data_IF_621658330383
#
_entry.id   IF_621658330383
#
_cell.length_a   1.000
_cell.length_b   1.000
_cell.length_c   1.000
_cell.angle_alpha   90.00
_cell.angle_beta   90.00
_cell.angle_gamma   90.00
#
_symmetry.space_group_name_H-M   'P 1'
#
loop_
_entity.id
_entity.type
_entity.pdbx_description
1 polymer ?
#
# COMPACT_ATOMS: atom_id res chain seq x y z
N UNK A 1 -6.43 37.59 -7.56
CA UNK A 1 -6.85 37.76 -6.06
C UNK A 1 -5.61 37.42 -5.54
N UNK A 2 -4.66 38.01 -4.42
CA UNK A 2 -3.58 37.13 -4.05
C UNK A 2 -3.98 36.83 -2.52
N UNK A 3 -3.61 35.24 -2.58
CA UNK A 3 -3.95 34.49 -1.59
C UNK A 3 -3.07 35.20 -0.62
N UNK A 4 -3.17 35.46 0.77
CA UNK A 4 -2.68 35.88 2.07
C UNK A 4 -1.71 34.68 2.54
N UNK A 5 -1.01 34.19 2.73
CA UNK A 5 -0.57 33.20 2.85
C UNK A 5 0.12 33.08 4.01
N UNK A 6 -0.69 32.72 5.55
CA UNK A 6 -0.83 32.89 6.71
C UNK A 6 -0.11 31.82 7.29
N UNK A 7 1.24 31.26 6.67
CA UNK A 7 1.89 29.97 7.54
C UNK A 7 3.01 30.80 7.56
N UNK A 8 3.11 31.26 8.18
CA UNK A 8 4.35 31.94 9.08
C UNK A 8 4.80 30.97 10.23
N UNK A 9 6.24 30.43 10.27
CA UNK A 9 6.92 29.31 11.40
C UNK A 9 6.75 30.22 12.26
N UNK A 10 5.57 29.33 13.46
CA UNK A 10 5.17 29.56 15.10
C UNK A 10 6.88 30.36 15.87
N UNK A 11 6.98 31.47 16.05
CA UNK A 11 7.53 31.80 16.56
C UNK A 11 8.65 30.77 17.75
N UNK A 12 9.96 30.37 17.54
CA UNK A 12 10.61 29.34 18.23
C UNK A 12 10.35 28.08 17.57
N UNK A 13 9.94 28.36 16.00
CA UNK A 13 10.07 26.71 15.22
C UNK A 13 11.61 26.68 14.34
N UNK A 14 12.70 26.18 14.54
CA UNK A 14 14.02 25.99 13.99
C UNK A 14 14.17 25.09 12.62
N UNK A 15 14.75 25.61 11.89
CA UNK A 15 14.81 25.02 10.64
C UNK A 15 16.02 24.11 10.37
N UNK A 16 15.46 22.82 10.27
CA UNK A 16 16.25 21.20 10.18
C UNK A 16 16.21 21.09 8.70
N UNK A 17 17.24 20.40 8.23
CA UNK A 17 17.23 20.11 6.83
C UNK A 17 16.31 18.65 6.78
N UNK A 18 16.19 18.10 5.85
CA UNK A 18 14.93 17.03 5.82
C UNK A 18 15.68 15.52 6.28
N UNK A 19 17.07 15.84 5.58
CA UNK A 19 18.08 14.07 6.33
C UNK A 19 18.12 13.80 8.26
N UNK A 20 17.69 15.23 8.51
CA UNK A 20 17.87 15.26 10.25
C UNK A 20 16.28 15.14 10.83
N UNK A 21 15.65 15.19 9.60
CA UNK A 21 13.90 15.48 10.34
C UNK A 21 13.50 14.00 11.01
N UNK A 22 12.66 13.50 12.05
CA UNK A 22 11.81 12.52 12.31
C UNK A 22 10.88 11.86 11.10
N UNK A 23 10.84 10.75 11.14
CA UNK A 23 9.14 10.19 9.76
C UNK A 23 8.24 11.01 11.17
N UNK A 24 7.95 11.17 11.99
CA UNK A 24 6.66 12.12 12.48
C UNK A 24 6.63 13.31 11.96
N UNK A 25 8.23 14.38 12.05
CA UNK A 25 7.95 15.60 11.78
C UNK A 25 7.94 15.90 9.81
N UNK A 26 7.95 14.89 8.70
CA UNK A 26 8.12 14.58 7.77
C UNK A 26 6.92 14.19 7.52
N UNK A 27 6.08 13.42 8.09
CA UNK A 27 4.63 13.14 8.11
C UNK A 27 3.87 14.53 8.17
N UNK A 28 3.74 15.49 9.74
CA UNK A 28 3.28 16.14 10.11
C UNK A 28 3.38 17.32 8.98
N UNK A 29 4.43 17.29 8.09
CA UNK A 29 4.90 18.72 7.43
C UNK A 29 4.44 18.79 6.13
N UNK A 30 4.20 17.22 5.58
CA UNK A 30 3.80 16.72 4.68
C UNK A 30 1.99 16.88 4.47
N UNK A 31 1.19 16.66 5.31
CA UNK A 31 -0.06 16.87 5.90
C UNK A 31 -0.40 18.49 5.65
N UNK A 32 0.26 19.06 6.49
CA UNK A 32 0.69 20.18 6.78
C UNK A 32 0.42 21.30 5.34
N UNK A 33 1.16 20.40 4.40
CA UNK A 33 1.30 20.98 3.04
C UNK A 33 -0.22 20.51 2.31
N UNK A 34 0.10 19.62 2.32
CA UNK A 34 -1.16 18.61 1.68
C UNK A 34 -2.73 19.66 2.40
N UNK A 35 -2.98 20.70 3.56
CA UNK A 35 -4.12 20.81 3.65
C UNK A 35 -4.12 22.43 3.12
N UNK A 36 -2.75 23.11 2.97
CA UNK A 36 -2.30 24.80 2.32
C UNK A 36 -2.88 24.66 1.08
N UNK A 37 -2.36 23.04 0.20
CA UNK A 37 -2.34 23.23 -1.04
C UNK A 37 -3.30 22.53 -1.40
N UNK A 38 -4.16 21.83 -0.79
CA UNK A 38 -5.41 20.89 -1.29
C UNK A 38 -6.25 21.51 -1.94
N UNK A 39 -6.51 22.85 -1.62
CA UNK A 39 -8.07 23.12 -2.48
C UNK A 39 -7.39 23.36 -4.01
N UNK A 40 -6.27 23.90 -4.54
CA UNK A 40 -5.28 24.07 -6.00
C UNK A 40 -5.28 22.97 -6.44
N UNK A 41 -4.89 21.18 -5.73
CA UNK A 41 -4.89 20.55 -6.38
C UNK A 41 -5.85 19.40 -6.54
N UNK A 42 -6.36 18.73 -7.49
CA UNK A 42 -7.52 17.51 -7.09
C UNK A 42 -7.23 16.68 -6.36
N UNK A 43 -7.72 15.72 -5.77
CA UNK A 43 -7.58 14.59 -4.61
C UNK A 43 -6.66 13.99 -4.76
N UNK A 44 -5.32 14.36 -4.59
CA UNK A 44 -4.07 13.35 -4.95
C UNK A 44 -3.62 12.34 -3.94
N UNK A 45 -3.45 11.45 -4.76
CA UNK A 45 -2.57 9.83 -4.04
C UNK A 45 -1.61 10.44 -2.83
N UNK A 46 -2.14 10.06 -1.17
CA UNK A 46 -0.80 10.10 -0.59
C UNK A 46 0.53 9.68 -0.83
N UNK A 47 0.68 8.94 -1.73
CA UNK A 47 1.68 8.16 -2.41
C UNK A 47 2.73 9.76 -3.32
N UNK A 48 1.74 10.10 -3.94
CA UNK A 48 2.43 11.18 -4.69
C UNK A 48 2.88 12.69 -3.77
N UNK A 49 2.30 12.76 -3.11
CA UNK A 49 2.77 13.56 -1.91
C UNK A 49 4.08 12.89 -1.24
N UNK A 50 4.56 11.95 -0.72
CA UNK A 50 5.45 11.01 -0.20
C UNK A 50 6.31 11.21 -1.54
N UNK A 51 6.09 11.00 -2.63
CA UNK A 51 7.22 11.19 -3.60
C UNK A 51 7.57 12.66 -3.74
N UNK A 52 6.74 13.34 -3.54
CA UNK A 52 7.53 14.76 -4.12
C UNK A 52 8.17 15.08 -2.76
N UNK A 53 8.00 14.82 -1.18
CA UNK A 53 8.75 15.06 -0.46
C UNK A 53 10.00 14.86 -0.41
N UNK A 54 10.56 13.55 -0.68
CA UNK A 54 11.37 12.41 -0.92
C UNK A 54 12.28 13.10 -2.66
N UNK A 55 11.70 13.73 -3.07
CA UNK A 55 12.46 14.38 -4.35
C UNK A 55 12.74 15.23 -4.44
N UNK A 56 12.16 16.53 -3.39
CA UNK A 56 12.39 17.69 -3.20
C UNK A 56 13.25 17.77 -1.91
N UNK A 57 13.17 16.82 -1.03
CA UNK A 57 14.12 16.81 0.21
C UNK A 57 13.80 18.10 0.91
N UNK A 58 12.25 19.34 1.25
CA UNK A 58 12.07 20.27 1.76
C UNK A 58 12.96 20.57 3.16
N UNK A 59 13.27 21.25 3.43
CA UNK A 59 14.09 21.87 5.16
C UNK A 59 12.55 21.86 5.76
N UNK A 60 12.50 21.56 7.03
CA UNK A 60 11.59 21.46 7.90
C UNK A 60 11.67 22.46 8.56
N UNK A 61 10.87 23.44 8.84
CA UNK A 61 10.21 24.59 10.13
C UNK A 61 9.41 23.44 11.32
N UNK A 62 10.75 23.00 12.56
CA UNK A 62 10.11 22.71 13.54
C UNK A 62 9.88 23.02 14.77
N UNK A 63 8.59 23.19 15.57
CA UNK A 63 8.11 24.16 16.59
C UNK A 63 7.91 22.49 17.35
N UNK A 64 7.49 23.10 18.72
CA UNK A 64 6.79 22.55 19.82
C UNK A 64 6.17 21.22 19.26
N UNK A 65 5.16 21.89 18.70
CA UNK A 65 3.97 20.71 18.46
C UNK A 65 3.49 20.54 16.64
N UNK A 66 4.53 21.76 15.90
CA UNK A 66 4.58 21.20 14.46
C UNK A 66 5.24 21.54 13.75
N UNK A 67 5.71 20.78 12.90
CA UNK A 67 6.77 20.80 11.50
C UNK A 67 5.99 21.04 10.42
N UNK A 68 6.24 22.32 9.34
CA UNK A 68 5.75 22.64 8.49
C UNK A 68 7.14 23.05 7.21
N UNK A 69 6.89 23.26 6.44
CA UNK A 69 7.36 23.76 5.09
C UNK A 69 7.13 25.51 4.59
N UNK A 70 8.12 26.19 4.73
CA UNK A 70 8.18 27.19 4.46
C UNK A 70 7.31 27.86 3.01
N UNK A 71 7.36 29.02 3.06
CA UNK A 71 6.66 29.49 1.75
C UNK A 71 7.62 29.23 0.26
N UNK A 72 8.53 29.75 0.62
CA UNK A 72 9.77 29.12 -1.21
C UNK A 72 9.51 27.54 -0.87
N UNK A 73 9.95 26.92 0.20
CA UNK A 73 9.31 25.43 -0.01
C UNK A 73 8.34 24.75 -0.84
N UNK A 74 7.28 25.46 -0.29
CA UNK A 74 5.85 25.58 -0.62
C UNK A 74 5.71 25.72 -2.56
N UNK A 75 6.06 26.76 -2.63
CA UNK A 75 5.95 27.20 -4.09
C UNK A 75 6.81 26.26 -4.97
N UNK A 76 7.91 25.52 -4.85
CA UNK A 76 8.96 24.60 -4.88
C UNK A 76 8.15 23.05 -4.98
N UNK A 77 7.61 22.83 -4.34
CA UNK A 77 6.53 21.67 -3.83
C UNK A 77 5.22 21.99 -5.15
N UNK A 78 5.02 22.86 -5.35
CA UNK A 78 3.45 23.54 -5.61
C UNK A 78 3.94 23.01 -7.43
N UNK A 79 5.28 23.96 -7.74
CA UNK A 79 5.82 23.55 -9.34
C UNK A 79 6.00 22.66 -9.57
N UNK A 80 6.53 21.39 -8.94
CA UNK A 80 6.57 20.13 -8.76
C UNK A 80 5.62 19.83 -9.54
N UNK A 81 4.37 19.63 -8.31
CA UNK A 81 3.08 18.75 -8.52
C UNK A 81 2.67 19.17 -9.88
N UNK A 82 2.74 20.80 -10.53
CA UNK A 82 2.38 20.83 -11.19
C UNK A 82 3.11 20.39 -12.38
N UNK A 83 3.99 20.26 -12.64
CA UNK A 83 4.89 19.25 -13.38
C UNK A 83 4.45 18.05 -13.84
N UNK A 84 4.05 17.02 -12.77
CA UNK A 84 4.10 16.07 -12.86
C UNK A 84 2.71 15.65 -13.55
N UNK A 85 2.66 14.80 -14.95
CA UNK A 85 2.23 14.02 -16.05
C UNK A 85 0.37 13.81 -14.99
N UNK A 86 -0.72 14.05 -16.19
CA UNK A 86 -1.75 14.27 -15.78
C UNK A 86 -2.53 13.11 -15.16
N UNK A 87 -1.74 11.96 -15.80
CA UNK A 87 -2.30 10.53 -15.13
C UNK A 87 -1.81 10.57 -13.36
N UNK A 88 -0.83 11.15 -12.89
CA UNK A 88 -0.59 11.40 -11.42
C UNK A 88 -1.90 12.31 -10.86
N UNK A 89 -2.75 13.32 -11.68
CA UNK A 89 -3.78 14.36 -11.13
C UNK A 89 -5.04 13.31 -11.55
N UNK A 90 -5.22 12.48 -11.98
CA UNK A 90 -6.24 11.88 -12.82
C UNK A 90 -6.86 10.90 -12.22
N UNK A 91 -6.46 10.15 -11.17
CA UNK A 91 -7.11 9.03 -10.48
C UNK A 91 -6.99 9.52 -8.81
N UNK A 92 -8.21 10.37 -9.20
CA UNK A 92 -9.42 10.98 -7.68
C UNK A 92 -10.63 9.60 -7.67
N UNK A 93 -10.05 9.20 -6.82
CA UNK A 93 -11.38 7.65 -6.30
C UNK A 93 -11.11 6.41 -6.42
N UNK A 94 -9.17 6.28 -6.74
CA UNK A 94 -8.69 5.05 -6.67
C UNK A 94 -8.71 4.63 -4.91
N UNK A 95 -9.74 3.74 -4.38
CA UNK A 95 -9.55 2.72 -3.14
C UNK A 95 -8.19 2.64 -2.85
N UNK A 96 -7.66 2.59 -1.47
CA UNK A 96 -6.30 2.47 -0.69
C UNK A 96 -5.52 1.32 -1.22
N UNK A 97 -6.81 0.16 -1.87
CA UNK A 97 -6.68 -0.97 -1.71
C UNK A 97 -5.74 -1.29 -3.21
N UNK A 98 -5.39 -0.78 -4.46
CA UNK A 98 -4.86 -0.38 -5.30
C UNK A 98 -3.10 -0.51 -5.53
N UNK A 99 -2.72 -0.13 -4.28
CA UNK A 99 -1.24 0.11 -4.22
C UNK A 99 -0.52 -1.47 -3.92
N UNK A 100 -1.30 -2.43 -3.37
CA UNK A 100 -0.50 -3.60 -3.09
C UNK A 100 -0.79 -5.03 -4.78
N UNK A 101 -0.75 -4.42 -5.99
CA UNK A 101 -0.80 -4.74 -7.12
C UNK A 101 0.55 -4.74 -8.05
N UNK A 102 1.75 -4.23 -7.19
CA UNK A 102 3.34 -4.28 -7.94
C UNK A 102 3.74 -5.31 -7.33
N UNK A 103 3.82 -6.29 -6.92
CA UNK A 103 4.60 -7.59 -6.85
C UNK A 103 3.39 -9.05 -6.97
N UNK A 104 4.34 -9.43 -7.73
CA UNK A 104 3.86 -10.59 -7.74
C UNK A 104 2.35 -11.46 -8.05
N UNK A 105 2.38 -12.78 -8.32
CA UNK A 105 1.14 -13.83 -8.48
C UNK A 105 0.44 -14.02 -7.48
N UNK A 106 -0.62 -13.85 -7.17
CA UNK A 106 -1.70 -13.68 -5.77
C UNK A 106 -0.64 -13.63 -4.93
N UNK A 107 -1.28 -12.80 -4.01
CA UNK A 107 -1.00 -12.47 -2.85
C UNK A 107 -1.79 -12.87 -1.14
N UNK A 108 -0.92 -14.38 -1.67
CA UNK A 108 -1.20 -15.37 -0.12
C UNK A 108 0.52 -15.40 -0.12
N UNK A 109 0.91 -14.47 1.38
CA UNK A 109 1.67 -14.38 1.61
C UNK A 109 2.56 -15.41 1.75
N UNK A 110 4.33 -15.50 1.24
CA UNK A 110 4.99 -16.75 1.41
C UNK A 110 5.18 -17.52 2.07
N UNK A 111 4.77 -16.91 3.70
CA UNK A 111 4.31 -17.37 4.61
C UNK A 111 3.29 -18.28 4.77
N UNK A 112 2.28 -18.30 4.59
CA UNK A 112 1.45 -19.00 3.77
C UNK A 112 1.68 -20.46 3.07
N UNK A 113 2.02 -19.72 1.60
CA UNK A 113 2.45 -21.12 0.59
C UNK A 113 3.51 -21.84 1.27
N UNK A 114 4.39 -21.53 2.55
CA UNK A 114 5.21 -22.34 3.17
C UNK A 114 4.50 -23.41 3.98
N UNK A 115 3.76 -22.73 4.85
CA UNK A 115 3.12 -22.97 5.92
C UNK A 115 1.80 -24.33 5.59
N UNK A 116 1.38 -24.12 3.71
CA UNK A 116 0.99 -25.34 3.34
C UNK A 116 1.65 -25.94 2.63
N UNK A 117 2.73 -25.85 2.35
CA UNK A 117 3.82 -26.93 2.25
C UNK A 117 4.17 -27.80 3.43
N UNK A 118 4.84 -27.36 4.51
CA UNK A 118 4.46 -28.21 5.45
C UNK A 118 3.71 -28.78 5.85
N UNK A 119 2.20 -28.42 5.65
CA UNK A 119 0.65 -29.50 5.44
C UNK A 119 0.70 -30.46 4.42
N UNK A 120 1.66 -30.01 3.93
CA UNK A 120 1.55 -31.24 2.37
C UNK A 120 2.28 -32.58 2.66
N UNK A 121 3.43 -31.67 3.51
CA UNK A 121 4.60 -32.54 3.91
C UNK A 121 4.24 -33.71 5.08
N UNK A 122 3.37 -32.97 5.97
CA UNK A 122 2.74 -34.13 6.71
C UNK A 122 1.18 -33.26 7.25
N UNK A 123 0.21 -33.91 7.16
CA UNK A 123 -0.85 -33.10 7.61
C UNK A 123 -1.11 -33.15 8.95
N UNK A 124 -0.43 -33.51 9.64
CA UNK A 124 -1.46 -33.77 10.94
C UNK A 124 0.15 -32.84 11.73
N UNK A 125 1.37 -32.32 11.03
CA UNK A 125 2.42 -31.37 11.93
C UNK A 125 1.64 -30.60 13.04
N UNK A 126 0.51 -30.22 12.46
CA UNK A 126 -0.21 -28.70 13.47
C UNK A 126 -1.66 -29.25 14.05
N UNK A 127 -2.16 -28.75 14.86
CA UNK A 127 -3.03 -28.66 15.37
C UNK A 127 -4.69 -28.22 14.58
N UNK A 128 -5.44 -28.71 15.12
CA UNK A 128 -6.74 -28.36 13.94
C UNK A 128 -6.49 -26.61 14.04
N UNK A 129 -6.49 -26.20 14.79
CA UNK A 129 -6.71 -24.35 14.60
C UNK A 129 -5.46 -24.07 13.81
N UNK A 130 -4.64 -24.49 13.51
CA UNK A 130 -3.86 -23.84 12.72
C UNK A 130 -3.71 -24.40 11.39
N UNK A 131 -4.50 -25.72 11.26
CA UNK A 131 -4.88 -26.31 9.96
C UNK A 131 -5.82 -25.76 9.59
N UNK A 132 -7.33 -25.23 10.38
CA UNK A 132 -8.36 -24.57 9.84
C UNK A 132 -7.92 -23.28 9.35
N UNK A 133 -6.87 -21.97 10.10
CA UNK A 133 -6.24 -20.84 10.01
C UNK A 133 -5.48 -21.03 8.06
N UNK A 134 -4.88 -22.19 8.10
CA UNK A 134 -3.66 -21.65 6.90
C UNK A 134 -4.71 -21.81 5.64
N UNK A 135 -5.32 -23.04 6.22
CA UNK A 135 -6.48 -23.53 4.85
C UNK A 135 -7.46 -22.14 4.60
N UNK A 136 -8.35 -22.08 5.70
CA UNK A 136 -8.93 -20.62 5.43
C UNK A 136 -8.31 -19.62 5.10
N UNK A 137 -7.33 -19.22 5.13
CA UNK A 137 -6.92 -17.79 4.62
C UNK A 137 -6.59 -18.46 3.03
N UNK A 138 -5.91 -19.35 2.54
CA UNK A 138 -5.64 -19.85 1.52
C UNK A 138 -7.14 -19.84 0.69
N UNK A 139 -7.89 -20.74 1.04
CA UNK A 139 -9.13 -20.81 0.47
C UNK A 139 -9.95 -18.65 0.32
N UNK A 140 -10.14 -18.35 1.23
CA UNK A 140 -10.42 -17.08 1.08
C UNK A 140 -9.60 -15.82 0.34
N UNK A 141 -8.04 -16.02 0.22
CA UNK A 141 -7.34 -15.44 -0.69
C UNK A 141 -7.28 -15.91 -2.47
N UNK A 142 -8.22 -17.45 -2.43
CA UNK A 142 -8.69 -17.83 -3.71
C UNK A 142 -9.61 -17.30 -3.87
N UNK A 143 -10.65 -17.16 -3.27
CA UNK A 143 -12.10 -15.95 -3.34
C UNK A 143 -12.15 -14.88 -3.54
N UNK A 144 -11.44 -13.83 -2.45
CA UNK A 144 -11.36 -12.47 -2.64
C UNK A 144 -10.51 -12.37 -3.98
N UNK A 145 -10.03 -12.69 -4.34
CA UNK A 145 -9.12 -12.57 -5.92
C UNK A 145 -10.39 -12.51 -7.02
N UNK A 146 -11.11 -13.28 -7.12
CA UNK A 146 -12.60 -13.76 -8.45
C UNK A 146 -13.19 -12.75 -7.81
N UNK A 147 -13.45 -11.33 -6.96
CA UNK A 147 -14.08 -10.03 -6.54
C UNK A 147 -13.46 -9.40 -7.37
N UNK A 148 -11.51 -9.17 -7.47
CA UNK A 148 -11.33 -8.11 -8.06
C UNK A 148 -11.07 -8.01 -9.61
N UNK A 149 -10.89 -9.40 -9.86
CA UNK A 149 -10.01 -9.37 -11.22
C UNK A 149 -11.65 -9.03 -12.46
N UNK A 150 -12.56 -9.41 -12.25
CA UNK A 150 -13.67 -9.29 -13.03
C UNK A 150 -14.33 -8.14 -13.34
N UNK A 151 -13.54 -7.07 -12.38
CA UNK A 151 -13.92 -5.17 -12.38
C UNK A 151 -12.91 -4.68 -13.17
N UNK A 152 -11.62 -5.11 -13.07
CA UNK A 152 -10.41 -4.62 -13.99
C UNK A 152 -10.31 -5.29 -15.42
N UNK A 153 -10.40 -5.59 -16.38
CA UNK A 153 -9.64 -5.56 -17.97
C UNK A 153 -8.54 -5.07 -17.92
N UNK A 154 -7.40 -5.65 -17.39
CA UNK A 154 -6.10 -4.99 -17.14
C UNK A 154 -4.76 -6.40 -18.12
N UNK A 155 -4.15 -6.48 -18.47
CA UNK A 155 -2.93 -6.73 -19.30
C UNK A 155 -2.23 -7.91 -19.09
N UNK A 156 -2.27 -8.91 -19.86
CA UNK A 156 -1.44 -10.17 -19.88
C UNK A 156 0.13 -9.84 -18.62
N UNK A 157 0.39 -11.04 -17.99
CA UNK A 157 1.34 -10.34 -17.09
C UNK A 157 2.90 -11.13 -18.23
N UNK A 158 4.03 -10.81 -18.00
CA UNK A 158 4.86 -10.89 -18.93
C UNK A 158 5.50 -12.93 -18.17
N UNK A 159 4.46 -13.09 -17.58
CA UNK A 159 5.32 -14.88 -17.13
C UNK A 159 4.27 -15.57 -17.67
N UNK A 160 2.90 -15.35 -18.48
CA UNK A 160 2.23 -16.10 -19.30
C UNK A 160 1.58 -17.29 -18.20
N UNK A 161 1.98 -17.39 -16.33
CA UNK A 161 0.76 -18.07 -15.98
C UNK A 161 -0.45 -17.50 -15.62
N UNK A 162 -1.65 -17.95 -16.36
CA UNK A 162 -2.87 -17.77 -16.09
C UNK A 162 -3.38 -17.44 -14.58
N UNK A 163 -4.43 -16.54 -14.05
CA UNK A 163 -4.49 -16.61 -12.67
C UNK A 163 -5.35 -17.46 -12.39
N UNK A 164 -6.23 -18.02 -13.31
CA UNK A 164 -7.56 -18.79 -13.10
C UNK A 164 -7.03 -20.50 -13.19
N UNK A 165 -6.02 -20.72 -13.17
CA UNK A 165 -4.96 -21.65 -12.95
C UNK A 165 -4.13 -21.93 -11.64
N UNK A 166 -3.57 -20.72 -11.28
CA UNK A 166 -2.76 -20.60 -10.23
C UNK A 166 -4.15 -20.50 -8.79
N UNK A 167 -5.12 -20.10 -9.21
CA UNK A 167 -6.13 -20.56 -8.03
C UNK A 167 -6.77 -21.29 -8.18
N UNK A 168 -7.06 -22.40 -9.45
CA UNK A 168 -7.74 -23.60 -9.07
C UNK A 168 -6.54 -24.60 -8.74
N UNK A 169 -5.19 -24.38 -8.81
CA UNK A 169 -3.97 -25.32 -7.74
C UNK A 169 -3.82 -25.07 -6.70
N UNK A 170 -4.15 -23.76 -6.38
CA UNK A 170 -4.42 -23.66 -4.62
C UNK A 170 -5.93 -24.41 -4.06
N UNK A 171 -6.89 -24.36 -4.80
CA UNK A 171 -7.52 -24.91 -3.83
C UNK A 171 -7.83 -25.97 -4.37
N UNK A 172 -7.08 -26.85 -5.45
CA UNK A 172 -6.83 -28.30 -5.73
C UNK A 172 -6.00 -28.66 -4.51
N UNK A 173 -4.93 -27.90 -4.13
CA UNK A 173 -3.84 -28.54 -3.64
C UNK A 173 -4.94 -28.49 -1.44
N UNK A 174 -5.41 -27.30 -1.11
CA UNK A 174 -6.34 -27.52 0.44
C UNK A 174 -7.26 -28.63 0.53
N UNK A 175 -8.36 -28.82 -0.96
CA UNK A 175 -9.04 -30.05 -1.29
C UNK A 175 -7.96 -31.62 -0.89
N UNK A 176 -7.27 -31.71 -1.54
CA UNK A 176 -6.40 -32.58 -1.57
C UNK A 176 -5.79 -32.58 -0.02
N UNK A 177 -5.52 -31.84 1.14
CA UNK A 177 -5.41 -32.04 2.38
C UNK A 177 -6.82 -32.28 3.23
N UNK A 178 -7.88 -31.98 3.00
CA UNK A 178 -9.14 -32.28 3.44
C UNK A 178 -9.14 -33.77 3.34
N UNK A 179 -9.12 -34.14 2.30
CA UNK A 179 -9.21 -35.50 1.73
C UNK A 179 -8.45 -36.18 2.73
N UNK A 180 -7.01 -36.13 2.82
CA UNK A 180 -6.07 -36.70 3.47
C UNK A 180 -6.34 -36.66 5.18
N UNK A 181 -6.68 -35.72 5.58
CA UNK A 181 -6.75 -35.28 7.28
C UNK A 181 -8.13 -36.44 7.30
N UNK A 182 -8.92 -36.54 6.85
CA UNK A 182 -10.86 -36.96 6.63
C UNK A 182 -10.77 -38.45 6.63
N UNK A 183 -9.93 -38.98 5.49
CA UNK A 183 -9.52 -40.09 5.73
C UNK A 183 -9.17 -40.92 6.77
N UNK A 184 -8.17 -40.39 7.74
CA UNK A 184 -7.77 -40.58 8.68
C UNK A 184 -8.69 -40.78 10.20
N UNK A 185 -9.63 -39.91 10.17
CA UNK A 185 -10.45 -39.64 11.44
C UNK A 185 -11.59 -40.59 11.38
N UNK A 186 -11.48 -42.06 10.37
CA UNK A 186 -12.54 -43.25 10.17
C UNK A 186 -11.36 -44.73 10.47
N UNK A 187 -10.18 -44.26 11.26
CA UNK A 187 -9.59 -45.77 11.96
C UNK A 187 -10.05 -45.42 13.66
#
# INVERSE_FOLDING_TARGET
MPLTYSHLPTPGAERIPFAQATPGQVSQARDNARQALGSRFLPMRKITWINAFQTLQPDLWVGPDTACIDTSEVDRLTQHLESLPSDFQARSESDPRQFYFRRQPMNCPDEILRALAELEADPYACGPAVYALVAGLVRHHAEAENFYWTRISDPHEENGEDPDQARATLLARVQALDCLRNASGTA
#
